data_IF_084644553618
#
_entry.id   IF_084644553618
#
_cell.length_a   1.000
_cell.length_b   1.000
_cell.length_c   1.000
_cell.angle_alpha   90.00
_cell.angle_beta   90.00
_cell.angle_gamma   90.00
#
_symmetry.space_group_name_H-M   'P 1'
#
loop_
_entity.id
_entity.type
_entity.pdbx_description
1 polymer ?
#
# COMPACT_ATOMS: atom_id res chain seq x y z
N UNK A 1 -10.97 15.84 -35.65
CA UNK A 1 -10.06 14.76 -34.34
C UNK A 1 -10.65 13.39 -34.72
N UNK A 2 -9.68 13.10 -35.51
CA UNK A 2 -9.37 11.36 -35.92
C UNK A 2 -10.12 10.52 -34.49
N UNK A 3 -11.23 9.82 -34.12
CA UNK A 3 -11.50 8.89 -33.14
C UNK A 3 -10.19 7.93 -32.66
N UNK A 4 -9.86 8.02 -31.34
CA UNK A 4 -8.27 8.12 -30.53
C UNK A 4 -8.51 6.36 -31.18
N UNK A 5 -9.91 5.30 -31.07
CA UNK A 5 -9.74 4.17 -31.21
C UNK A 5 -9.56 3.32 -32.05
N UNK A 6 -9.41 4.53 -33.62
CA UNK A 6 -9.27 3.86 -35.09
C UNK A 6 -7.79 3.97 -34.73
N UNK A 7 -6.39 4.62 -34.20
CA UNK A 7 -5.24 4.98 -34.11
C UNK A 7 -4.85 3.44 -33.55
N UNK A 8 -5.31 3.13 -32.02
CA UNK A 8 -5.28 1.73 -31.30
C UNK A 8 -5.60 0.73 -31.83
N UNK A 9 -6.54 0.48 -32.80
CA UNK A 9 -6.81 -0.33 -33.73
C UNK A 9 -5.52 -0.58 -34.52
N UNK A 10 -5.39 0.52 -35.15
CA UNK A 10 -4.06 0.16 -36.49
C UNK A 10 -2.94 -0.19 -35.76
N UNK A 11 -2.24 0.31 -34.10
CA UNK A 11 -1.11 -0.25 -33.31
C UNK A 11 -1.36 -1.79 -33.22
N UNK A 12 -2.60 -2.01 -32.95
CA UNK A 12 -2.84 -3.34 -32.46
C UNK A 12 -2.74 -4.06 -34.04
N UNK A 13 -3.15 -3.90 -34.81
CA UNK A 13 -2.77 -4.12 -35.91
C UNK A 13 -1.47 -4.94 -36.59
N UNK A 14 -0.76 -3.66 -36.45
CA UNK A 14 0.93 -3.89 -36.71
C UNK A 14 1.85 -4.87 -35.49
N UNK A 15 1.19 -4.55 -34.01
CA UNK A 15 1.41 -5.04 -32.98
C UNK A 15 1.40 -6.95 -32.80
N UNK A 16 0.19 -7.12 -33.66
CA UNK A 16 -0.10 -8.62 -34.39
C UNK A 16 0.89 -8.56 -35.32
N UNK A 17 1.19 -8.40 -35.96
CA UNK A 17 1.67 -8.28 -37.22
C UNK A 17 3.43 -8.94 -36.67
N UNK A 18 3.70 -8.22 -36.04
CA UNK A 18 5.19 -8.21 -35.33
C UNK A 18 5.50 -9.41 -34.26
N UNK A 19 4.11 -9.72 -33.74
CA UNK A 19 4.04 -11.17 -33.14
C UNK A 19 4.45 -12.32 -33.80
N UNK A 20 3.77 -12.30 -35.10
CA UNK A 20 3.50 -13.31 -36.15
C UNK A 20 4.80 -13.51 -36.98
N UNK A 21 5.74 -12.28 -37.06
CA UNK A 21 7.10 -12.31 -38.19
C UNK A 21 7.96 -14.11 -37.51
N UNK A 22 8.55 -14.67 -38.42
CA UNK A 22 9.09 -15.52 -38.36
C UNK A 22 10.19 -15.89 -36.94
N UNK A 23 10.66 -15.21 -36.34
CA UNK A 23 11.19 -15.45 -35.07
C UNK A 23 10.58 -15.50 -33.40
N UNK A 24 11.03 -16.26 -32.63
CA UNK A 24 10.75 -16.56 -31.82
C UNK A 24 10.01 -15.04 -30.90
N UNK A 25 8.65 -15.27 -30.96
CA UNK A 25 7.51 -14.15 -30.49
C UNK A 25 8.68 -13.26 -28.99
N UNK A 26 9.22 -14.03 -28.34
CA UNK A 26 10.04 -13.33 -27.53
C UNK A 26 11.30 -12.86 -27.44
N UNK A 27 11.92 -13.51 -28.53
CA UNK A 27 13.17 -12.67 -29.07
C UNK A 27 12.94 -11.28 -30.10
N UNK A 28 11.90 -11.44 -30.59
CA UNK A 28 11.47 -10.70 -31.55
C UNK A 28 11.08 -9.24 -30.45
N UNK A 29 10.81 -9.50 -29.46
CA UNK A 29 10.04 -8.43 -28.43
C UNK A 29 11.44 -7.56 -27.19
N UNK A 30 12.37 -9.23 -27.24
CA UNK A 30 13.48 -8.41 -26.48
C UNK A 30 14.71 -7.98 -27.19
N UNK A 31 14.32 -7.85 -28.34
CA UNK A 31 15.55 -7.50 -29.27
C UNK A 31 15.49 -6.20 -30.02
N UNK A 32 13.97 -5.64 -30.01
CA UNK A 32 13.66 -4.25 -30.57
C UNK A 32 13.99 -3.20 -29.84
N UNK A 33 15.65 -3.03 -30.20
CA UNK A 33 16.34 -1.84 -29.43
C UNK A 33 15.36 0.05 -29.39
N UNK A 34 14.72 0.06 -29.20
CA UNK A 34 14.08 1.71 -28.55
C UNK A 34 13.35 1.56 -27.40
N UNK A 35 14.63 1.83 -26.92
CA UNK A 35 14.30 2.48 -25.23
C UNK A 35 13.35 3.53 -25.31
N UNK A 36 12.47 3.02 -24.91
CA UNK A 36 11.29 3.79 -24.26
C UNK A 36 9.60 3.82 -25.60
N UNK A 37 9.90 2.73 -26.65
CA UNK A 37 8.91 2.58 -27.63
C UNK A 37 8.06 1.94 -27.35
N UNK A 38 8.01 0.78 -26.87
CA UNK A 38 7.23 -0.64 -27.27
C UNK A 38 7.80 -1.64 -25.42
N UNK A 39 6.96 -1.53 -24.88
CA UNK A 39 6.71 -1.98 -23.41
C UNK A 39 5.82 -3.16 -23.46
N UNK A 40 5.70 -3.86 -24.25
CA UNK A 40 4.59 -4.70 -24.03
C UNK A 40 5.45 -6.44 -23.33
N UNK A 41 6.42 -6.80 -23.33
CA UNK A 41 6.62 -7.59 -22.66
C UNK A 41 7.49 -7.00 -20.94
N UNK A 42 6.92 -8.07 -20.59
CA UNK A 42 7.35 -7.98 -18.80
C UNK A 42 8.11 -9.30 -18.44
N UNK A 43 9.14 -9.35 -17.88
CA UNK A 43 9.89 -10.58 -17.01
C UNK A 43 9.84 -10.55 -15.76
N UNK A 44 9.27 -11.88 -15.05
CA UNK A 44 8.70 -11.53 -13.78
C UNK A 44 9.98 -13.06 -13.22
N UNK A 45 10.59 -12.98 -12.22
CA UNK A 45 12.24 -13.64 -11.86
C UNK A 45 12.26 -13.31 -10.25
N UNK A 46 13.24 -14.36 -9.85
CA UNK A 46 13.62 -13.50 -8.63
C UNK A 46 12.53 -13.73 -7.32
N UNK A 47 13.05 -12.84 -6.60
CA UNK A 47 12.04 -12.77 -5.00
C UNK A 47 10.58 -13.11 -5.40
N UNK A 48 10.01 -11.78 -6.08
CA UNK A 48 8.55 -11.76 -6.39
C UNK A 48 7.86 -13.06 -6.96
N UNK A 49 8.82 -13.73 -7.77
CA UNK A 49 8.14 -15.22 -8.08
C UNK A 49 7.94 -15.80 -7.23
N UNK A 50 9.07 -16.13 -6.18
CA UNK A 50 9.17 -17.00 -5.54
C UNK A 50 7.85 -16.50 -4.17
N UNK A 51 7.66 -15.26 -4.07
CA UNK A 51 6.34 -14.84 -3.44
C UNK A 51 5.21 -14.94 -3.88
N UNK A 52 5.37 -14.84 -4.81
CA UNK A 52 4.05 -15.65 -5.79
C UNK A 52 3.69 -16.89 -5.83
N UNK A 53 4.30 -17.75 -6.26
CA UNK A 53 4.28 -19.24 -6.11
C UNK A 53 3.90 -19.35 -4.43
N UNK A 54 4.48 -19.07 -3.90
CA UNK A 54 4.05 -19.25 -2.03
C UNK A 54 3.20 -18.74 -1.72
N UNK A 55 2.50 -17.85 -2.36
CA UNK A 55 0.78 -17.61 -1.97
C UNK A 55 0.35 -18.36 -2.76
N UNK A 56 0.48 -19.19 -3.96
CA UNK A 56 -0.61 -20.03 -4.84
C UNK A 56 -0.15 -21.14 -3.92
N UNK A 57 0.61 -21.57 -3.49
CA UNK A 57 0.85 -22.66 -2.73
C UNK A 57 -0.45 -22.75 -1.53
N UNK A 58 -0.33 -21.78 -0.70
CA UNK A 58 -1.01 -21.46 0.54
C UNK A 58 -2.45 -21.34 -0.08
N UNK A 59 -2.69 -21.11 -1.06
CA UNK A 59 -4.41 -20.90 -2.01
C UNK A 59 -4.73 -22.67 -1.87
N UNK A 60 -3.72 -23.55 -2.91
CA UNK A 60 -3.89 -24.80 -2.66
C UNK A 60 -4.46 -25.47 -1.36
N UNK A 61 -3.67 -24.92 -0.08
CA UNK A 61 -3.69 -25.34 0.74
C UNK A 61 -5.04 -25.62 1.03
N UNK A 62 -5.60 -24.27 1.72
CA UNK A 62 -6.80 -23.88 1.75
C UNK A 62 -7.96 -24.11 0.98
N UNK A 63 -7.48 -24.21 -0.26
CA UNK A 63 -8.71 -24.61 -1.19
C UNK A 63 -9.09 -26.36 -0.44
N UNK A 64 -8.00 -27.36 -0.56
CA UNK A 64 -8.19 -28.54 0.40
C UNK A 64 -8.28 -29.06 1.31
N UNK A 65 -8.10 -27.61 2.63
CA UNK A 65 -8.50 -27.88 3.59
C UNK A 65 -10.07 -27.41 4.59
N UNK A 66 -10.33 -26.55 3.55
CA UNK A 66 -12.09 -26.67 3.46
C UNK A 66 -12.66 -27.36 3.00
N UNK A 67 -12.22 -28.24 1.63
CA UNK A 67 -13.34 -29.32 1.01
C UNK A 67 -12.89 -30.06 1.80
N UNK A 68 -12.40 -30.95 2.42
CA UNK A 68 -12.14 -31.60 4.10
C UNK A 68 -13.14 -31.25 4.61
N UNK A 69 -13.23 -30.13 5.21
CA UNK A 69 -14.79 -29.84 6.51
C UNK A 69 -16.40 -30.22 6.08
N UNK A 70 -15.98 -29.71 4.54
CA UNK A 70 -17.55 -30.12 3.97
C UNK A 70 -17.62 -31.46 3.44
N UNK A 71 -16.67 -32.19 3.35
CA UNK A 71 -17.05 -33.67 2.24
C UNK A 71 -15.91 -34.26 3.54
N UNK A 72 -17.25 -35.19 4.35
CA UNK A 72 -16.71 -36.04 5.61
C UNK A 72 -16.50 -37.58 4.74
N UNK A 73 -15.63 -37.36 3.83
CA UNK A 73 -14.49 -38.60 3.72
C UNK A 73 -13.61 -38.76 3.89
N UNK A 74 -13.57 -39.78 4.87
CA UNK A 74 -11.87 -40.16 5.85
C UNK A 74 -10.77 -40.76 5.03
N UNK A 75 -10.76 -41.00 3.23
CA UNK A 75 -9.43 -40.87 2.36
C UNK A 75 -9.70 -40.28 1.04
N UNK A 76 -8.72 -39.33 0.98
CA UNK A 76 -9.08 -38.49 -0.07
C UNK A 76 -8.21 -37.84 -0.13
N UNK A 77 -6.32 -38.12 0.02
CA UNK A 77 -5.56 -37.18 -0.68
C UNK A 77 -5.48 -36.98 -2.34
N UNK A 78 -6.24 -35.58 -2.39
CA UNK A 78 -6.35 -34.93 -4.27
C UNK A 78 -4.97 -35.20 -4.70
N UNK A 79 -5.48 -36.10 -6.21
CA UNK A 79 -4.21 -36.39 -7.06
C UNK A 79 -3.36 -35.14 -7.08
N UNK A 80 -2.77 -35.46 -7.28
CA UNK A 80 -1.19 -34.32 -7.54
C UNK A 80 -1.99 -33.44 -8.81
N UNK A 81 -2.42 -34.04 -9.65
CA UNK A 81 -2.88 -32.98 -11.02
C UNK A 81 -4.11 -32.43 -10.52
N UNK A 82 -4.86 -32.00 -9.43
CA UNK A 82 -5.85 -31.56 -9.17
C UNK A 82 -5.12 -30.40 -8.37
N UNK A 83 -4.08 -30.37 -7.36
CA UNK A 83 -3.44 -29.51 -6.95
C UNK A 83 -2.46 -28.75 -7.78
N UNK A 84 -2.07 -28.76 -8.95
CA UNK A 84 -1.49 -28.36 -9.59
C UNK A 84 -2.11 -27.58 -10.70
N UNK A 85 -3.51 -28.16 -11.08
CA UNK A 85 -4.13 -26.81 -11.59
C UNK A 85 -4.73 -25.95 -10.86
N UNK A 86 -4.99 -26.29 -9.66
CA UNK A 86 -5.46 -24.99 -8.52
C UNK A 86 -3.95 -24.04 -8.69
N UNK A 87 -2.83 -24.40 -8.56
CA UNK A 87 -1.88 -23.99 -8.37
C UNK A 87 -1.28 -22.68 -9.67
N UNK A 88 -1.63 -23.77 -10.90
CA UNK A 88 -1.46 -23.00 -12.04
C UNK A 88 -2.51 -21.74 -12.38
N UNK A 89 -3.85 -22.03 -11.81
CA UNK A 89 -4.80 -21.02 -12.51
C UNK A 89 -4.39 -19.82 -11.46
N UNK A 90 -4.17 -19.71 -10.09
CA UNK A 90 -3.98 -18.98 -9.36
C UNK A 90 -2.62 -18.52 -9.96
N UNK A 91 -1.28 -18.86 -10.29
CA UNK A 91 0.10 -18.49 -10.83
C UNK A 91 -0.19 -17.74 -11.62
N UNK A 92 -1.17 -18.26 -13.26
CA UNK A 92 -1.25 -17.43 -13.93
C UNK A 92 -2.16 -15.90 -14.06
N UNK A 93 -2.87 -15.86 -12.95
CA UNK A 93 -3.69 -15.00 -12.75
C UNK A 93 -2.80 -13.77 -11.86
N UNK A 94 -2.19 -14.55 -10.66
CA UNK A 94 -0.95 -13.21 -9.97
C UNK A 94 -0.20 -12.69 -10.39
N UNK A 95 0.26 -13.23 -11.65
CA UNK A 95 1.45 -12.95 -12.30
C UNK A 95 1.24 -11.92 -13.45
N UNK A 96 -0.08 -11.86 -14.07
CA UNK A 96 -0.90 -10.60 -14.80
C UNK A 96 -1.24 -9.32 -14.21
N UNK A 97 -1.78 -9.80 -12.63
CA UNK A 97 -2.09 -9.05 -11.75
C UNK A 97 -0.73 -8.12 -11.92
N UNK A 98 0.13 -8.80 -11.11
CA UNK A 98 1.47 -7.88 -10.96
C UNK A 98 2.03 -7.26 -12.02
N UNK A 99 1.69 -7.70 -13.33
CA UNK A 99 2.35 -6.63 -14.73
C UNK A 99 1.29 -5.82 -15.32
N UNK A 100 0.19 -5.59 -14.59
CA UNK A 100 -0.87 -4.59 -14.45
C UNK A 100 -0.56 -3.74 -13.95
N UNK A 101 -0.55 -3.87 -12.51
CA UNK A 101 0.28 -3.38 -11.14
C UNK A 101 1.46 -2.33 -11.92
N UNK A 102 2.50 -2.77 -12.51
CA UNK A 102 3.56 -2.48 -12.77
C UNK A 102 3.58 -1.56 -14.14
N UNK A 103 2.67 -1.73 -14.45
CA UNK A 103 2.41 -0.60 -16.02
C UNK A 103 1.58 0.32 -15.29
N UNK A 104 0.49 0.41 -14.92
CA UNK A 104 -0.43 1.34 -13.99
C UNK A 104 -0.23 2.10 -12.44
N UNK A 105 0.66 1.68 -12.04
CA UNK A 105 1.29 2.02 -10.98
C UNK A 105 0.06 2.60 -10.17
N UNK A 106 0.10 4.09 -9.78
CA UNK A 106 -0.40 4.92 -8.87
C UNK A 106 -1.59 5.20 -9.58
N UNK A 107 -2.35 4.77 -10.99
CA UNK A 107 -3.42 5.26 -11.49
C UNK A 107 -4.30 3.90 -10.75
N UNK A 108 -4.54 2.99 -10.26
CA UNK A 108 -4.79 1.88 -9.44
C UNK A 108 -4.21 1.41 -8.21
N UNK A 109 -5.44 0.93 -7.38
CA UNK A 109 -5.39 0.48 -5.98
C UNK A 109 -5.51 -0.97 -6.03
N UNK A 110 -4.85 -1.89 -5.39
CA UNK A 110 -5.25 -3.01 -4.42
C UNK A 110 -6.90 -2.70 -3.82
N UNK A 111 -7.76 -4.21 -4.30
CA UNK A 111 -8.70 -3.79 -3.01
C UNK A 111 -8.44 -4.56 -1.83
N UNK A 112 -8.68 -4.08 -0.63
CA UNK A 112 -8.80 -5.18 0.42
C UNK A 112 -10.52 -5.65 0.58
N UNK A 113 -9.84 -7.49 0.26
CA UNK A 113 -11.11 -8.30 0.52
C UNK A 113 -11.49 -8.09 1.60
N UNK A 114 -11.46 -7.62 3.00
CA UNK A 114 -11.71 -8.02 4.08
C UNK A 114 -12.95 -6.90 4.21
N UNK A 115 -12.97 -5.60 3.12
CA UNK A 115 -14.04 -4.37 3.17
C UNK A 115 -15.19 -4.68 1.91
N UNK A 116 -15.07 -6.20 0.95
CA UNK A 116 -16.11 -6.40 0.12
C UNK A 116 -16.66 -8.21 0.57
N UNK A 117 -17.21 -8.46 2.04
CA UNK A 117 -17.40 -9.50 2.32
C UNK A 117 -19.16 -9.06 1.93
N UNK A 118 -19.08 -10.15 0.37
CA UNK A 118 -20.35 -10.63 -0.05
C UNK A 118 -20.90 -11.43 -1.26
N UNK A 119 -19.20 -11.29 -2.23
CA UNK A 119 -19.59 -11.77 -3.32
C UNK A 119 -18.06 -12.28 -3.79
N UNK A 120 -18.26 -13.89 -4.49
CA UNK A 120 -16.99 -14.42 -4.51
C UNK A 120 -16.04 -14.14 -5.62
N UNK A 121 -15.09 -14.79 -5.77
CA UNK A 121 -13.75 -14.67 -6.87
C UNK A 121 -13.99 -12.93 -7.24
N UNK A 122 -14.63 -11.82 -6.68
CA UNK A 122 -14.24 -10.90 -6.80
C UNK A 122 -14.67 -10.29 -8.30
N UNK A 123 -14.63 -10.84 -9.61
CA UNK A 123 -14.92 -10.30 -11.48
C UNK A 123 -14.26 -8.79 -11.68
N UNK A 124 -13.82 -8.90 -10.93
CA UNK A 124 -12.45 -7.37 -11.05
C UNK A 124 -11.38 -7.63 -9.94
N UNK A 125 -10.50 -6.77 -10.56
CA UNK A 125 -8.98 -7.41 -10.11
C UNK A 125 -8.61 -5.70 -9.27
N UNK A 126 -8.94 -4.84 -9.63
CA UNK A 126 -8.14 -3.12 -9.59
C UNK A 126 -9.24 -2.26 -9.98
N UNK A 127 -9.44 -1.19 -8.88
CA UNK A 127 -10.08 0.05 -9.12
C UNK A 127 -9.33 1.36 -9.36
N UNK A 128 -9.77 2.51 -10.62
CA UNK A 128 -8.85 3.27 -10.59
C UNK A 128 -9.11 4.35 -8.96
N UNK A 129 -7.81 5.20 -8.59
CA UNK A 129 -7.39 5.66 -7.73
C UNK A 129 -8.78 7.29 -7.44
N UNK A 130 -8.64 7.04 -9.03
CA UNK A 130 -9.21 8.89 -8.96
C UNK A 130 -10.53 8.33 -9.30
N UNK A 131 -11.34 7.46 -9.34
CA UNK A 131 -12.59 6.95 -9.94
C UNK A 131 -13.06 5.78 -9.30
N UNK A 132 -13.23 5.27 -7.68
CA UNK A 132 -13.64 4.06 -7.33
C UNK A 132 -14.30 3.41 -7.97
N UNK A 133 -15.54 3.68 -8.55
CA UNK A 133 -16.58 3.49 -9.29
C UNK A 133 -15.93 2.23 -10.55
N UNK A 134 -14.83 2.88 -11.42
CA UNK A 134 -14.57 2.07 -12.42
C UNK A 134 -13.64 1.42 -12.09
N UNK A 135 -14.10 0.16 -12.21
CA UNK A 135 -13.44 -1.45 -12.03
C UNK A 135 -12.79 -1.68 -13.28
N UNK A 136 -11.69 -2.47 -13.02
CA UNK A 136 -10.85 -2.82 -14.22
C UNK A 136 -10.44 -4.34 -13.73
N UNK A 137 -10.55 -5.29 -14.74
CA UNK A 137 -10.47 -6.79 -14.71
C UNK A 137 -9.50 -7.20 -15.63
N UNK A 138 -8.39 -7.99 -14.92
CA UNK A 138 -7.27 -8.30 -15.90
C UNK A 138 -7.20 -10.21 -16.32
N UNK A 139 -7.63 -10.05 -17.28
CA UNK A 139 -7.20 -12.27 -17.68
C UNK A 139 -5.74 -12.34 -18.25
N UNK A 140 -4.91 -13.51 -17.93
CA UNK A 140 -4.33 -14.35 -18.15
C UNK A 140 -4.95 -15.38 -19.06
N UNK A 141 -3.72 -15.55 -20.06
CA UNK A 141 -3.82 -16.74 -20.66
C UNK A 141 -2.89 -17.50 -21.14
N UNK A 142 -2.48 -18.54 -21.04
CA UNK A 142 -1.18 -19.04 -21.47
C UNK A 142 -1.57 -20.15 -22.81
N UNK A 143 -1.12 -20.26 -23.52
CA UNK A 143 -0.78 -20.92 -24.34
C UNK A 143 0.90 -20.74 -26.07
N UNK A 144 0.53 -21.84 -26.57
CA UNK A 144 1.88 -21.63 -27.67
C UNK A 144 1.33 -20.78 -28.68
N UNK A 145 -0.14 -20.49 -29.21
CA UNK A 145 -0.13 -19.22 -30.69
C UNK A 145 -1.38 -18.50 -29.58
N UNK A 146 -0.73 -17.54 -29.96
CA UNK A 146 -1.50 -16.42 -29.72
C UNK A 146 -3.27 -16.40 -30.40
N UNK A 147 -3.05 -17.11 -31.95
CA UNK A 147 -4.26 -16.80 -32.56
C UNK A 147 -5.46 -18.03 -31.92
N UNK A 148 -5.12 -18.96 -31.25
CA UNK A 148 -5.68 -19.76 -30.01
C UNK A 148 -6.09 -19.48 -29.34
N UNK A 149 -5.88 -18.30 -28.57
CA UNK A 149 -5.92 -17.93 -27.31
C UNK A 149 -7.67 -17.28 -27.13
N UNK A 150 -8.36 -17.59 -26.62
CA UNK A 150 -9.62 -17.21 -26.02
C UNK A 150 -9.72 -16.26 -25.00
N UNK A 151 -9.78 -15.03 -24.40
CA UNK A 151 -9.84 -14.68 -23.16
C UNK A 151 -11.67 -14.20 -23.13
N UNK A 152 -12.38 -15.32 -22.09
CA UNK A 152 -13.71 -15.22 -21.95
C UNK A 152 -14.16 -14.43 -21.18
N UNK A 153 -15.21 -13.84 -21.33
CA UNK A 153 -16.15 -12.83 -20.21
C UNK A 153 -17.19 -12.99 -19.72
N UNK A 154 -18.00 -12.85 -18.98
CA UNK A 154 -19.34 -13.46 -18.55
C UNK A 154 -20.25 -11.76 -18.61
N UNK A 155 -21.21 -12.29 -18.81
CA UNK A 155 -22.40 -10.80 -18.88
C UNK A 155 -22.48 -10.09 -17.49
N UNK A 156 -22.39 -10.89 -16.16
CA UNK A 156 -21.79 -10.33 -15.31
C UNK A 156 -20.43 -9.12 -15.13
N UNK A 157 -19.17 -10.03 -15.35
CA UNK A 157 -18.41 -9.15 -15.41
C UNK A 157 -18.25 -8.06 -16.63
N UNK A 158 -18.99 -8.01 -17.58
CA UNK A 158 -18.90 -7.39 -18.85
C UNK A 158 -19.84 -5.69 -18.07
N UNK A 159 -20.77 -6.11 -17.51
CA UNK A 159 -21.44 -5.22 -16.51
C UNK A 159 -21.17 -4.62 -15.72
N UNK A 160 -20.30 -5.52 -15.02
CA UNK A 160 -19.78 -5.31 -13.55
C UNK A 160 -18.12 -3.84 -13.94
N UNK A 161 -17.35 -4.20 -15.15
CA UNK A 161 -16.23 -3.66 -15.15
C UNK A 161 -16.51 -2.43 -16.58
N UNK A 162 -15.41 -1.60 -16.14
CA UNK A 162 -15.45 -0.55 -17.10
C UNK A 162 -14.06 -1.33 -18.14
N UNK A 163 -13.22 -1.91 -17.97
CA UNK A 163 -12.04 -2.50 -18.97
C UNK A 163 -11.59 -3.52 -18.39
N UNK A 164 -11.51 -4.34 -19.55
CA UNK A 164 -10.52 -5.44 -19.16
C UNK A 164 -8.85 -5.92 -20.19
N UNK A 165 -8.08 -5.96 -19.40
CA UNK A 165 -7.11 -6.07 -20.00
C UNK A 165 -6.85 -7.65 -19.92
N UNK A 166 -5.91 -8.00 -21.03
CA UNK A 166 -5.84 -9.08 -21.84
C UNK A 166 -3.88 -9.64 -21.75
N UNK A 167 -3.33 -10.55 -20.77
CA UNK A 167 -2.10 -10.72 -21.15
C UNK A 167 -2.09 -12.35 -21.28
N UNK A 168 -1.32 -12.58 -21.92
CA UNK A 168 -0.67 -13.71 -22.58
C UNK A 168 0.43 -14.14 -22.20
N UNK A 169 0.91 -15.81 -21.80
CA UNK A 169 2.00 -16.14 -21.68
C UNK A 169 2.45 -17.81 -22.54
N UNK A 170 3.04 -17.22 -23.67
CA UNK A 170 3.29 -18.16 -24.60
C UNK A 170 4.32 -19.67 -24.00
N UNK A 171 5.26 -19.16 -22.92
CA UNK A 171 5.76 -20.45 -22.58
C UNK A 171 4.73 -21.14 -21.72
N UNK A 172 5.10 -22.80 -21.75
CA UNK A 172 4.22 -23.94 -21.00
C UNK A 172 4.61 -23.23 -19.37
N UNK A 173 3.63 -23.83 -18.43
CA UNK A 173 3.86 -23.55 -16.89
C UNK A 173 4.24 -24.88 -16.05
N UNK A 174 5.21 -24.17 -15.77
CA UNK A 174 5.70 -25.62 -14.95
C UNK A 174 6.05 -24.96 -13.58
N UNK A 175 6.35 -25.35 -11.98
CA UNK A 175 6.46 -24.93 -10.79
C UNK A 175 8.06 -24.81 -10.56
N UNK A 176 8.86 -25.79 -11.75
CA UNK A 176 10.27 -25.46 -11.54
C UNK A 176 11.00 -23.85 -12.59
N UNK A 177 10.00 -23.35 -12.98
CA UNK A 177 10.48 -22.31 -13.85
C UNK A 177 10.90 -21.06 -12.91
N UNK A 178 12.08 -20.96 -13.26
CA UNK A 178 12.54 -19.58 -12.44
C UNK A 178 12.22 -18.34 -12.98
N UNK A 179 11.61 -17.90 -14.40
CA UNK A 179 11.29 -16.57 -14.73
C UNK A 179 9.93 -16.74 -15.60
N UNK A 180 8.91 -15.93 -15.79
CA UNK A 180 7.91 -15.97 -16.70
C UNK A 180 8.18 -14.54 -17.47
N UNK A 181 7.83 -14.97 -18.50
CA UNK A 181 7.38 -13.91 -19.83
C UNK A 181 5.81 -13.55 -20.32
N UNK A 182 5.26 -12.24 -19.88
CA UNK A 182 4.24 -12.24 -19.77
C UNK A 182 4.23 -10.64 -20.84
N UNK A 183 3.30 -11.14 -21.92
CA UNK A 183 3.20 -10.16 -22.85
C UNK A 183 1.19 -9.38 -22.78
N UNK A 184 1.91 -7.93 -22.72
CA UNK A 184 0.44 -7.78 -22.85
C UNK A 184 -0.29 -7.38 -24.14
N UNK A 185 -1.30 -8.22 -24.29
CA UNK A 185 -2.11 -8.66 -25.17
C UNK A 185 -2.68 -7.34 -25.79
N UNK A 186 -3.09 -6.55 -24.99
CA UNK A 186 -4.02 -5.54 -25.00
C UNK A 186 -5.35 -5.44 -24.04
N UNK A 187 -6.08 -4.27 -24.48
CA UNK A 187 -7.01 -4.04 -23.50
C UNK A 187 -8.60 -3.46 -24.32
N UNK A 188 -9.54 -4.08 -24.13
CA UNK A 188 -10.63 -3.36 -24.41
C UNK A 188 -11.88 -2.74 -23.37
N UNK A 189 -12.33 -1.55 -23.26
CA UNK A 189 -13.63 -0.78 -23.16
C UNK A 189 -14.91 -1.85 -22.88
N UNK A 190 -15.43 -2.45 -21.40
CA UNK A 190 -16.32 -3.19 -21.33
C UNK A 190 -17.53 -2.52 -22.57
N UNK A 191 -17.93 -1.50 -22.66
CA UNK A 191 -18.85 -0.64 -23.68
C UNK A 191 -18.85 -0.97 -24.70
N UNK A 192 -17.53 -1.41 -25.50
CA UNK A 192 -17.58 -1.91 -27.32
C UNK A 192 -17.42 -3.46 -27.29
N UNK A 193 -17.94 -3.85 -26.36
CA UNK A 193 -17.61 -5.54 -26.57
C UNK A 193 -19.38 -5.72 -26.85
N UNK A 194 -20.43 -5.33 -27.07
CA UNK A 194 -21.50 -5.32 -27.86
C UNK A 194 -22.20 -7.03 -27.64
N UNK A 195 -22.06 -7.20 -26.33
CA UNK A 195 -22.26 -8.22 -25.71
C UNK A 195 -21.60 -10.03 -26.50
N UNK A 196 -20.14 -9.47 -26.62
CA UNK A 196 -19.12 -10.29 -27.08
C UNK A 196 -18.38 -10.89 -25.96
N UNK A 197 -18.85 -12.53 -25.42
CA UNK A 197 -17.86 -13.07 -24.52
C UNK A 197 -16.82 -13.56 -24.48
N UNK A 198 -16.50 -13.86 -25.89
CA UNK A 198 -14.98 -14.60 -26.48
C UNK A 198 -14.32 -13.65 -27.32
N UNK A 199 -13.13 -12.92 -26.84
CA UNK A 199 -12.48 -12.39 -27.34
C UNK A 199 -10.95 -12.91 -27.90
N UNK A 200 -10.54 -13.10 -29.37
CA UNK A 200 -9.44 -12.82 -29.65
C UNK A 200 -8.16 -11.37 -29.81
N UNK A 201 -6.77 -11.77 -30.40
CA UNK A 201 -6.38 -10.48 -29.78
C UNK A 201 -6.86 -9.48 -30.71
N UNK A 202 -7.25 -9.98 -32.35
CA UNK A 202 -7.52 -8.86 -32.71
C UNK A 202 -8.74 -8.08 -32.11
N UNK A 203 -9.56 -8.40 -31.54
CA UNK A 203 -10.72 -7.44 -30.70
C UNK A 203 -10.30 -6.30 -30.05
N UNK A 204 -8.53 -6.57 -29.17
CA UNK A 204 -8.11 -5.50 -28.04
C UNK A 204 -7.99 -4.37 -29.21
N UNK A 205 -7.83 -3.39 -28.37
CA UNK A 205 -6.73 -2.32 -28.03
C UNK A 205 -5.45 -2.24 -28.08
N UNK A 206 -4.44 -1.20 -28.55
CA UNK A 206 -3.01 -1.79 -28.19
C UNK A 206 -2.73 -1.30 -26.95
N UNK A 207 -2.10 -2.03 -26.30
CA UNK A 207 -2.16 -2.02 -24.91
C UNK A 207 -1.13 -0.72 -24.34
N UNK A 208 -0.03 -0.17 -25.04
CA UNK A 208 0.02 1.22 -24.93
C UNK A 208 -0.36 2.55 -25.16
N UNK A 209 -1.91 2.02 -25.05
CA UNK A 209 -2.65 3.28 -25.35
C UNK A 209 -3.37 3.06 -23.78
N UNK A 210 -3.68 1.94 -23.06
CA UNK A 210 -4.23 1.79 -22.06
C UNK A 210 -3.97 2.93 -21.06
N UNK A 211 -3.21 3.66 -20.77
CA UNK A 211 -2.79 4.64 -19.53
C UNK A 211 -3.45 5.66 -19.94
N UNK A 212 -3.65 6.27 -21.34
CA UNK A 212 -3.96 7.30 -21.90
C UNK A 212 -5.57 7.46 -21.88
N UNK A 213 -6.09 6.04 -22.07
CA UNK A 213 -7.65 5.43 -21.92
C UNK A 213 -8.22 5.81 -20.80
N UNK A 214 -7.53 4.81 -19.68
CA UNK A 214 -7.79 5.53 -18.64
C UNK A 214 -7.94 6.39 -17.65
N UNK A 215 -6.68 7.56 -18.23
CA UNK A 215 -6.32 9.00 -17.87
C UNK A 215 -7.54 9.97 -18.43
N UNK A 216 -8.42 9.07 -19.37
CA UNK A 216 -9.68 9.89 -19.69
C UNK A 216 -10.80 9.92 -18.98
N UNK A 217 -10.56 8.86 -17.67
CA UNK A 217 -11.57 9.13 -17.04
C UNK A 217 -11.20 9.91 -15.76
N UNK A 218 -10.08 10.57 -15.73
CA UNK A 218 -9.77 11.21 -14.79
C UNK A 218 -10.25 12.55 -15.91
N UNK A 219 -10.41 12.88 -16.54
CA UNK A 219 -10.37 14.21 -17.94
C UNK A 219 -11.79 14.26 -18.07
N UNK A 220 -12.68 13.36 -18.19
CA UNK A 220 -14.39 13.04 -18.84
C UNK A 220 -15.28 13.22 -17.94
N UNK A 221 -15.25 12.83 -16.45
CA UNK A 221 -15.50 13.98 -15.53
C UNK A 221 -16.02 15.11 -15.38
N UNK A 222 -17.18 16.02 -15.93
CA UNK A 222 -17.28 17.20 -15.67
C UNK A 222 -16.90 17.37 -14.17
N UNK A 223 -15.39 18.54 -14.09
CA UNK A 223 -14.53 19.10 -13.27
C UNK A 223 -15.95 19.97 -12.24
N UNK A 224 -16.42 19.05 -11.70
CA UNK A 224 -16.55 19.09 -10.45
C UNK A 224 -15.77 18.33 -9.34
N UNK A 225 -14.19 18.87 -9.47
CA UNK A 225 -13.16 18.52 -8.83
C UNK A 225 -13.50 18.62 -7.70
N UNK A 226 -13.95 17.88 -6.70
CA UNK A 226 -14.29 18.03 -5.43
C UNK A 226 -13.07 18.99 -4.74
N UNK A 227 -13.04 20.13 -4.27
CA UNK A 227 -11.47 20.96 -3.48
C UNK A 227 -10.88 19.83 -3.02
N UNK A 228 -11.33 18.76 -2.17
CA UNK A 228 -10.71 17.67 -1.52
C UNK A 228 -9.47 16.95 -2.65
N UNK A 229 -10.27 16.39 -3.81
CA UNK A 229 -9.41 15.84 -4.84
C UNK A 229 -8.41 16.58 -5.19
N UNK A 230 -8.50 17.28 -5.40
CA UNK A 230 -7.64 18.44 -5.67
C UNK A 230 -6.30 19.01 -4.73
N UNK A 231 -7.04 18.65 -3.38
CA UNK A 231 -6.10 18.91 -2.47
C UNK A 231 -5.14 17.63 -2.18
N UNK A 232 -5.97 16.89 -2.71
CA UNK A 232 -5.01 15.13 -2.40
C UNK A 232 -4.06 15.48 -3.43
N UNK A 233 -4.09 16.03 -4.58
CA UNK A 233 -3.25 15.85 -5.60
C UNK A 233 -1.92 16.87 -5.46
N UNK A 234 -2.48 17.85 -4.87
CA UNK A 234 -1.47 19.42 -4.51
C UNK A 234 -0.43 18.34 -3.01
N UNK A 235 -1.09 17.88 -1.97
CA UNK A 235 -0.23 17.33 -1.21
C UNK A 235 0.83 15.80 -1.74
N UNK A 236 0.11 15.34 -2.63
CA UNK A 236 1.11 14.53 -2.97
C UNK A 236 2.43 15.19 -3.66
N UNK A 237 2.23 16.26 -4.42
CA UNK A 237 2.98 16.94 -4.90
C UNK A 237 4.06 17.64 -4.25
N UNK A 238 3.68 18.39 -3.12
CA UNK A 238 3.56 18.85 -1.84
C UNK A 238 5.19 17.82 -1.14
N UNK A 239 4.38 16.46 -1.17
CA UNK A 239 4.99 15.97 -0.13
C UNK A 239 5.95 15.26 -1.14
N UNK A 240 5.95 15.15 -2.26
CA UNK A 240 6.96 14.18 -3.38
C UNK A 240 8.08 15.50 -3.52
N UNK A 241 8.06 16.65 -3.64
CA UNK A 241 8.88 18.31 -3.55
C UNK A 241 9.78 17.85 -2.35
N UNK A 242 9.19 18.01 -1.35
CA UNK A 242 10.03 17.82 -0.19
C UNK A 242 10.77 16.78 -0.14
N UNK A 243 10.65 15.74 0.23
CA UNK A 243 11.51 14.78 -0.02
C UNK A 243 12.43 14.60 -1.04
N UNK A 244 12.03 14.99 -2.63
CA UNK A 244 13.25 15.65 -3.49
C UNK A 244 14.17 16.88 -3.06
N UNK A 245 13.97 17.61 -1.79
CA UNK A 245 14.55 18.40 -1.40
C UNK A 245 14.17 19.81 -2.34
N UNK A 246 12.77 20.27 -3.15
CA UNK A 246 12.44 21.27 -3.86
C UNK A 246 11.88 22.01 -2.74
N UNK A 247 12.27 22.76 -1.79
CA UNK A 247 11.47 23.00 -1.21
C UNK A 247 10.55 24.27 -1.40
N UNK A 248 11.35 24.85 -2.70
CA UNK A 248 10.58 26.00 -2.99
C UNK A 248 9.61 25.49 -3.84
N UNK A 249 9.45 24.39 -4.16
CA UNK A 249 8.39 23.90 -5.40
C UNK A 249 7.13 23.33 -4.10
N UNK A 250 7.48 23.08 -3.11
CA UNK A 250 7.07 21.99 -2.04
C UNK A 250 5.75 23.32 -1.52
N UNK A 251 6.86 24.47 -0.87
CA UNK A 251 6.28 25.38 -0.45
C UNK A 251 4.95 26.12 -1.67
N UNK A 252 5.28 26.00 -2.87
CA UNK A 252 4.75 26.60 -3.46
C UNK A 252 3.21 25.57 -3.81
N UNK A 253 3.32 24.93 -3.85
CA UNK A 253 2.02 23.63 -3.68
C UNK A 253 1.69 23.89 -1.83
N UNK A 254 2.30 24.05 -1.13
CA UNK A 254 1.62 24.22 0.24
C UNK A 254 0.61 25.56 0.50
N UNK A 255 1.40 26.52 -0.26
CA UNK A 255 0.29 28.07 -0.51
C UNK A 255 -0.93 27.76 -1.26
N UNK A 256 -1.26 26.80 -2.28
CA UNK A 256 -1.81 26.46 -3.42
C UNK A 256 -2.98 26.06 -2.60
N UNK A 257 -2.79 24.74 -2.03
CA UNK A 257 -3.41 24.09 -0.90
C UNK A 257 -4.09 25.07 0.26
N UNK A 258 -3.51 25.79 1.11
CA UNK A 258 -4.30 26.58 2.04
C UNK A 258 -4.86 27.96 1.16
N UNK A 259 -4.70 28.05 0.03
CA UNK A 259 -5.64 29.05 -1.05
C UNK A 259 -7.11 28.43 -1.14
N UNK A 260 -7.12 27.41 -0.78
CA UNK A 260 -8.68 26.37 -0.62
C UNK A 260 -8.88 25.89 0.25
N UNK A 261 -8.20 25.41 1.17
CA UNK A 261 -8.74 24.80 2.35
C UNK A 261 -7.66 25.45 3.32
N UNK A 262 -7.78 26.65 4.00
CA UNK A 262 -6.95 27.86 5.04
C UNK A 262 -6.68 26.76 5.98
N UNK A 263 -7.22 25.44 6.58
CA UNK A 263 -7.20 24.70 7.78
C UNK A 263 -6.43 23.44 7.65
N UNK A 264 -6.29 23.65 6.31
CA UNK A 264 -5.50 21.75 5.86
C UNK A 264 -4.30 21.33 6.75
N UNK A 265 -4.43 21.17 8.07
CA UNK A 265 -3.23 20.59 8.90
C UNK A 265 -1.89 20.37 7.82
N UNK A 266 -1.91 19.32 6.95
CA UNK A 266 -0.76 18.57 6.08
C UNK A 266 0.02 19.88 5.37
N UNK A 267 -0.38 20.78 4.53
CA UNK A 267 0.25 21.50 4.28
C UNK A 267 1.32 22.91 5.34
N UNK A 268 0.63 23.07 6.33
CA UNK A 268 1.12 23.64 7.54
C UNK A 268 1.97 22.95 8.21
N UNK A 269 1.63 21.71 8.09
CA UNK A 269 3.06 20.54 8.60
C UNK A 269 3.99 20.85 7.52
N UNK A 270 4.09 20.47 6.16
CA UNK A 270 5.25 20.54 5.36
C UNK A 270 5.98 22.10 5.33
N UNK A 271 5.19 23.35 5.59
CA UNK A 271 6.12 24.56 5.74
C UNK A 271 6.34 24.40 7.02
N UNK A 272 6.41 23.52 7.96
CA UNK A 272 7.16 23.71 9.30
C UNK A 272 8.46 22.67 8.88
N UNK A 273 8.30 21.59 8.81
CA UNK A 273 9.51 20.76 7.96
C UNK A 273 10.11 21.07 6.85
N UNK A 274 9.63 22.13 6.17
CA UNK A 274 10.49 23.14 5.80
C UNK A 274 11.56 24.24 6.54
N UNK A 275 10.85 24.55 7.03
CA UNK A 275 11.34 25.67 8.10
C UNK A 275 12.69 24.65 9.16
N UNK A 276 12.26 23.53 9.51
CA UNK A 276 13.17 22.96 10.44
C UNK A 276 14.47 22.40 9.68
N UNK A 277 13.86 22.02 8.19
CA UNK A 277 15.44 22.12 7.01
C UNK A 277 16.30 23.03 7.34
N UNK A 278 15.63 24.46 7.32
CA UNK A 278 16.26 25.48 7.30
C UNK A 278 16.76 26.21 8.69
N UNK A 279 16.74 25.22 9.34
CA UNK A 279 17.24 25.35 11.16
C UNK A 279 16.25 27.01 11.34
N UNK A 280 15.41 27.35 11.16
CA UNK A 280 13.93 28.09 11.32
C UNK A 280 13.08 27.46 12.13
N UNK A 281 13.82 27.32 13.61
CA UNK A 281 13.26 26.43 14.19
C UNK A 281 11.75 27.04 15.11
N UNK A 282 12.24 28.22 15.18
CA UNK A 282 10.94 29.24 16.53
C UNK A 282 10.14 29.50 15.22
N UNK A 283 9.92 29.73 13.66
CA UNK A 283 9.11 29.77 12.78
C UNK A 283 8.35 28.66 12.12
N UNK A 284 8.99 27.55 12.32
CA UNK A 284 8.42 26.19 12.57
C UNK A 284 7.30 25.97 13.58
N UNK A 285 7.26 26.54 14.69
CA UNK A 285 6.83 26.38 15.78
C UNK A 285 5.74 27.53 15.51
N UNK A 286 6.15 28.29 15.09
CA UNK A 286 5.27 29.60 14.73
C UNK A 286 3.50 29.19 14.06
N UNK A 287 4.58 28.83 13.20
CA UNK A 287 3.57 28.14 11.73
C UNK A 287 2.37 27.71 12.75
N UNK A 288 2.79 26.47 13.25
CA UNK A 288 1.90 25.25 13.81
C UNK A 288 0.76 26.21 14.97
N UNK A 289 1.57 26.47 15.89
CA UNK A 289 0.78 27.58 16.52
C UNK A 289 -0.71 28.56 16.10
N UNK A 290 -0.16 29.08 15.27
CA UNK A 290 -1.36 30.19 14.44
C UNK A 290 -2.21 28.72 13.88
N UNK A 291 -1.82 27.94 13.09
CA UNK A 291 -2.35 27.40 12.49
C UNK A 291 -3.69 26.27 13.33
N UNK A 292 -3.22 25.95 14.84
CA UNK A 292 -3.71 25.53 15.84
C UNK A 292 -4.58 26.18 16.28
N UNK A 293 -5.10 27.72 16.44
CA UNK A 293 -5.76 28.50 16.83
C UNK A 293 -7.24 28.54 16.23
N UNK A 294 -6.59 28.18 14.78
CA UNK A 294 -7.70 28.27 14.33
C UNK A 294 -8.72 26.73 13.83
N UNK A 295 -8.07 25.81 13.41
CA UNK A 295 -7.94 24.81 13.00
C UNK A 295 -8.72 23.47 13.82
N UNK A 296 -7.63 23.81 15.52
CA UNK A 296 -7.91 22.49 16.37
C UNK A 296 -7.41 21.36 16.37
N UNK A 297 -7.12 21.06 14.94
CA UNK A 297 -6.87 19.42 14.43
C UNK A 297 -5.71 19.12 15.26
N UNK A 298 -5.89 17.58 15.83
CA UNK A 298 -5.04 16.97 16.52
C UNK A 298 -3.95 16.26 15.75
N UNK A 299 -3.51 16.48 14.33
CA UNK A 299 -2.68 16.00 13.79
C UNK A 299 -1.62 17.19 13.80
N UNK A 300 -2.49 18.52 14.21
CA UNK A 300 -1.18 19.95 14.28
C UNK A 300 -0.69 19.72 15.91
N UNK A 301 -1.47 19.54 16.91
CA UNK A 301 -0.77 19.23 17.87
C UNK A 301 0.04 18.35 17.83
N UNK A 302 -0.26 17.16 17.08
CA UNK A 302 1.05 15.84 17.00
C UNK A 302 2.23 16.32 16.54
N UNK A 303 2.03 16.95 15.25
CA UNK A 303 3.29 17.72 14.51
C UNK A 303 4.40 18.57 15.06
N UNK A 304 3.58 19.58 16.17
CA UNK A 304 4.15 20.96 16.63
C UNK A 304 4.41 19.70 17.95
N UNK A 305 3.78 19.01 18.41
CA UNK A 305 4.68 17.92 20.17
C UNK A 305 6.19 17.17 19.03
N UNK A 306 5.86 16.66 18.14
CA UNK A 306 7.33 16.08 17.28
C UNK A 306 8.21 17.35 17.23
N UNK A 307 7.99 18.81 16.61
CA UNK A 307 9.26 19.52 16.68
C UNK A 307 9.19 20.22 17.91
N UNK A 308 8.57 20.55 19.29
CA UNK A 308 9.44 21.09 20.31
C UNK A 308 9.73 19.23 20.55
N UNK A 309 10.14 18.34 20.39
CA UNK A 309 10.74 17.04 21.01
C UNK A 309 12.31 16.83 20.43
N UNK A 310 12.04 17.80 18.91
CA UNK A 310 13.29 17.87 17.65
C UNK A 310 14.33 18.52 18.54
N UNK A 311 13.96 19.94 18.60
CA UNK A 311 14.62 21.14 19.36
C UNK A 311 14.50 20.64 20.60
N UNK A 312 13.97 20.29 21.43
CA UNK A 312 14.65 19.57 22.58
C UNK A 312 15.81 18.59 22.60
N UNK A 313 15.72 17.52 21.46
CA UNK A 313 17.15 16.97 21.22
C UNK A 313 17.93 17.67 21.45
N UNK A 314 17.70 18.80 20.20
CA UNK A 314 19.01 19.61 19.52
C UNK A 314 19.59 20.50 20.81
N UNK A 315 19.01 21.19 21.74
CA UNK A 315 18.92 21.85 22.50
C UNK A 315 20.08 20.70 23.93
N UNK A 316 19.44 19.64 24.35
CA UNK A 316 20.40 18.71 25.32
C UNK A 316 21.45 18.28 24.29
N UNK A 317 21.82 17.92 23.21
CA UNK A 317 23.27 17.80 22.81
C UNK A 317 24.16 18.97 22.76
N UNK A 318 23.65 20.11 22.47
CA UNK A 318 24.47 21.18 22.57
C UNK A 318 25.10 21.55 23.97
N UNK A 319 23.90 21.39 24.90
CA UNK A 319 24.17 22.36 26.59
C UNK A 319 23.92 21.21 27.64
N UNK A 320 24.16 19.80 27.51
CA UNK A 320 23.95 18.44 28.34
C UNK A 320 22.72 18.47 28.25
N UNK A 321 21.92 17.02 28.92
CA UNK A 321 20.87 16.23 29.36
C UNK A 321 20.35 16.91 30.60
N UNK A 322 20.72 17.34 31.10
CA UNK A 322 20.48 18.46 32.49
C UNK A 322 19.40 19.37 32.09
N UNK A 323 19.51 20.29 31.45
CA UNK A 323 19.07 21.23 30.52
C UNK A 323 17.78 21.78 31.05
N UNK A 324 17.55 22.73 31.58
CA UNK A 324 16.09 23.23 32.01
C UNK A 324 15.57 23.82 30.99
N UNK A 325 15.64 24.21 29.73
CA UNK A 325 14.73 24.44 28.50
C UNK A 325 14.72 23.51 27.69
N UNK A 326 15.97 22.47 27.71
CA UNK A 326 15.84 20.84 27.03
C UNK A 326 14.44 20.46 27.50
N UNK A 327 13.98 20.11 29.38
CA UNK A 327 13.29 19.64 29.66
C UNK A 327 12.10 20.42 29.44
N UNK A 328 12.13 21.61 29.82
CA UNK A 328 10.77 22.78 28.90
C UNK A 328 9.99 22.07 27.33
N UNK A 329 11.25 22.13 26.95
CA UNK A 329 10.23 21.47 25.48
C UNK A 329 10.03 20.18 25.18
N UNK A 330 10.75 19.44 26.14
CA UNK A 330 9.70 17.51 26.09
C UNK A 330 8.53 17.82 26.91
N UNK A 331 8.14 19.16 27.78
CA UNK A 331 7.19 19.12 28.57
C UNK A 331 6.22 19.42 27.53
N UNK A 332 6.51 20.72 26.62
CA UNK A 332 5.85 20.82 25.22
C UNK A 332 5.07 19.80 24.51
N UNK A 333 6.23 19.34 24.06
CA UNK A 333 5.96 17.54 23.41
C UNK A 333 4.63 16.77 24.23
N UNK A 334 4.68 17.00 25.53
CA UNK A 334 3.99 15.95 26.25
C UNK A 334 2.77 16.83 26.63
N UNK A 335 2.50 17.95 26.42
CA UNK A 335 1.29 18.63 26.54
C UNK A 335 0.44 18.73 25.16
N UNK A 336 1.42 18.83 24.13
CA UNK A 336 1.07 18.56 22.83
C UNK A 336 0.48 17.26 22.21
N UNK A 337 1.19 15.91 22.68
CA UNK A 337 0.57 14.93 22.50
C UNK A 337 -0.55 14.59 23.37
N UNK A 338 -0.70 15.18 23.85
CA UNK A 338 -1.56 14.55 25.50
C UNK A 338 -2.73 15.31 24.61
N UNK A 339 -2.66 16.38 24.10
CA UNK A 339 -3.98 17.01 23.53
C UNK A 339 -4.32 16.36 22.29
N UNK A 340 -3.46 15.92 21.16
CA UNK A 340 -3.57 14.72 20.04
C UNK A 340 -4.56 13.70 20.25
N UNK A 341 -4.28 13.35 21.95
CA UNK A 341 -4.86 12.52 22.20
C UNK A 341 -6.25 12.33 22.94
N UNK A 342 -6.37 13.78 23.33
CA UNK A 342 -7.68 13.92 23.91
C UNK A 342 -8.51 14.05 22.79
N UNK A 343 -7.92 14.48 21.79
CA UNK A 343 -8.81 15.55 20.43
C UNK A 343 -9.35 13.89 19.44
N UNK A 344 -8.28 12.76 19.26
CA UNK A 344 -8.53 11.72 18.51
C UNK A 344 -7.75 10.34 19.36
N UNK A 345 -8.74 9.87 20.60
CA UNK A 345 -8.32 8.75 21.48
C UNK A 345 -7.71 7.57 20.74
N UNK A 346 -7.85 7.74 19.15
CA UNK A 346 -7.31 6.34 18.75
C UNK A 346 -5.83 6.65 17.63
N UNK A 347 -5.41 7.99 18.27
CA UNK A 347 -4.23 8.25 17.18
C UNK A 347 -3.19 7.61 17.79
N UNK A 348 -2.82 6.28 17.66
CA UNK A 348 -1.69 5.47 17.76
C UNK A 348 -0.10 6.42 18.07
N UNK A 349 0.00 7.28 16.90
CA UNK A 349 1.45 7.94 16.78
C UNK A 349 1.94 8.88 17.91
N UNK A 350 0.33 9.49 18.74
CA UNK A 350 0.79 10.54 19.68
C UNK A 350 1.27 9.38 21.11
N UNK A 351 0.55 8.54 21.35
CA UNK A 351 0.92 7.61 22.42
C UNK A 351 2.49 7.26 21.97
N UNK A 352 2.95 6.48 20.84
CA UNK A 352 4.46 6.04 20.97
C UNK A 352 4.80 7.00 20.72
N UNK A 353 4.81 8.37 20.71
CA UNK A 353 5.69 9.70 20.84
C UNK A 353 5.83 9.86 22.10
N UNK A 354 4.25 10.11 23.04
CA UNK A 354 4.59 10.68 24.08
C UNK A 354 5.48 9.71 24.97
N UNK A 355 4.85 7.92 24.46
CA UNK A 355 6.07 6.84 25.54
C UNK A 355 7.02 7.33 25.28
N UNK A 356 7.90 7.13 24.21
CA UNK A 356 9.23 8.15 23.95
C UNK A 356 9.42 9.22 25.11
N UNK A 357 9.24 10.14 24.77
CA UNK A 357 9.77 11.54 25.96
C UNK A 357 9.37 10.67 27.56
N UNK A 358 8.47 10.30 27.47
CA UNK A 358 8.54 9.95 29.39
C UNK A 358 9.86 8.83 29.39
N UNK A 359 10.24 8.17 28.69
CA UNK A 359 11.34 7.39 28.13
C UNK A 359 12.41 7.33 28.72
N UNK A 360 12.90 8.91 27.74
CA UNK A 360 13.68 9.89 27.69
C UNK A 360 13.95 10.63 29.12
N UNK A 361 12.85 10.85 29.85
CA UNK A 361 12.35 11.43 31.02
C UNK A 361 12.33 10.78 32.74
N UNK A 362 12.58 9.49 32.26
CA UNK A 362 13.15 8.49 33.05
C UNK A 362 11.40 7.84 33.65
N UNK A 363 10.49 8.29 33.54
CA UNK A 363 9.26 8.07 33.38
C UNK A 363 8.62 6.50 32.72
N UNK A 364 9.49 5.75 32.97
CA UNK A 364 9.50 4.22 32.61
C UNK A 364 8.47 3.50 32.63
N UNK A 365 7.59 3.98 33.50
CA UNK A 365 5.75 3.40 33.91
C UNK A 365 4.41 4.13 33.25
N UNK A 366 4.98 5.45 32.72
CA UNK A 366 3.93 5.92 31.84
C UNK A 366 4.50 5.86 30.45
N UNK A 367 6.16 5.86 30.28
CA UNK A 367 6.52 5.24 28.60
C UNK A 367 5.95 3.56 28.33
N UNK A 368 5.98 2.51 29.22
CA UNK A 368 5.20 1.04 29.16
C UNK A 368 3.40 1.27 28.77
N UNK A 369 2.91 2.50 29.78
CA UNK A 369 1.06 2.66 29.53
C UNK A 369 1.13 2.86 28.27
N UNK A 370 2.28 3.77 27.75
CA UNK A 370 1.47 4.92 26.57
C UNK A 370 2.01 3.69 25.06
N UNK A 371 3.26 3.13 25.49
CA UNK A 371 3.47 2.29 24.21
C UNK A 371 2.36 0.91 23.71
N UNK A 372 2.42 0.33 24.87
CA UNK A 372 1.68 -0.78 25.06
C UNK A 372 -0.35 -0.06 24.54
N UNK A 373 -0.76 1.11 24.72
CA UNK A 373 -2.26 1.70 23.85
C UNK A 373 -1.91 2.08 22.94
N UNK A 374 -0.10 2.33 21.92
CA UNK A 374 -0.30 2.46 20.79
C UNK A 374 -0.44 1.28 20.07
N UNK A 375 -0.04 0.09 20.55
CA UNK A 375 0.09 -1.09 20.12
C UNK A 375 -0.95 -1.69 20.21
N UNK A 376 -1.98 -1.75 21.02
CA UNK A 376 -3.39 -2.26 21.01
C UNK A 376 -4.23 -1.37 19.88
N UNK A 377 -4.27 -0.24 19.63
CA UNK A 377 -4.81 0.12 19.01
C UNK A 377 -4.42 0.12 17.07
N UNK A 378 -2.80 -0.14 17.06
CA UNK A 378 -2.18 -0.28 16.04
C UNK A 378 -3.09 -1.85 15.48
N UNK A 379 -2.98 -2.85 16.89
CA UNK A 379 -3.43 -4.50 16.29
C UNK A 379 -4.90 -3.93 16.10
N UNK A 380 -5.78 -3.00 16.46
CA UNK A 380 -7.27 -3.31 16.63
C UNK A 380 -7.52 -2.52 15.16
N UNK A 381 -6.02 -1.89 14.27
CA UNK A 381 -6.25 -1.09 12.91
C UNK A 381 -5.68 -2.29 12.01
N UNK A 382 -5.12 -3.29 12.68
CA UNK A 382 -5.05 -4.10 10.91
C UNK A 382 -3.27 -3.12 10.79
N UNK A 383 -3.18 -2.43 11.66
CA UNK A 383 -1.79 -1.74 11.00
C UNK A 383 -0.33 -2.53 11.48
N UNK A 384 -0.14 -3.65 10.47
CA UNK A 384 0.74 -4.73 11.42
C UNK A 384 2.63 -4.21 11.41
N UNK A 385 2.76 -3.07 10.11
CA UNK A 385 3.97 -2.39 9.97
C UNK A 385 4.52 -1.28 10.94
N UNK A 386 3.50 -0.46 11.41
CA UNK A 386 3.58 0.26 12.63
C UNK A 386 3.58 -0.35 13.87
N UNK A 387 3.09 -1.67 14.38
CA UNK A 387 2.95 -2.46 14.98
C UNK A 387 4.55 -2.99 15.47
N UNK A 388 4.70 -3.50 14.39
CA UNK A 388 6.02 -4.59 14.57
C UNK A 388 7.02 -3.07 14.73
N UNK A 389 7.36 -1.93 14.24
CA UNK A 389 8.12 -1.13 14.51
C UNK A 389 7.80 -0.62 16.17
N UNK A 390 6.80 -0.61 16.96
CA UNK A 390 6.80 -0.11 17.88
C UNK A 390 6.93 -1.22 19.41
N UNK A 391 6.57 -2.55 18.47
CA UNK A 391 7.35 -3.63 19.75
C UNK A 391 8.32 -3.85 19.66
N UNK A 392 9.37 -3.55 18.17
CA UNK A 392 10.80 -3.67 18.06
C UNK A 392 11.14 -3.18 19.20
N UNK A 393 11.12 -1.28 19.31
CA UNK A 393 11.70 -0.74 20.32
C UNK A 393 11.23 -0.98 21.66
N UNK A 394 10.16 -1.50 21.83
CA UNK A 394 9.16 -1.80 23.41
C UNK A 394 10.66 -2.58 23.86
N UNK A 395 10.85 -4.10 22.98
CA UNK A 395 11.48 -5.14 23.40
C UNK A 395 13.11 -4.91 23.49
N UNK A 396 13.26 -3.83 23.49
CA UNK A 396 14.79 -3.53 22.76
C UNK A 396 14.84 -2.82 24.16
N UNK A 397 13.80 -1.81 24.83
CA UNK A 397 13.96 -1.05 26.16
C UNK A 397 13.54 -1.24 27.46
N UNK A 398 12.33 -2.05 27.55
CA UNK A 398 12.11 -2.68 28.68
C UNK A 398 11.98 -4.32 28.62
N UNK A 399 11.99 -4.86 29.33
CA UNK A 399 12.09 -6.58 30.05
C UNK A 399 11.06 -7.16 30.04
N UNK A 400 11.09 -8.27 29.79
CA UNK A 400 9.06 -8.87 29.52
C UNK A 400 8.84 -8.76 31.56
N UNK A 401 9.82 -8.70 32.47
CA UNK A 401 9.23 -8.97 33.53
C UNK A 401 8.57 -7.36 33.78
N UNK A 402 9.39 -6.06 33.04
CA UNK A 402 8.93 -4.75 33.64
C UNK A 402 7.42 -4.93 32.87
N UNK A 403 7.78 -5.16 31.69
CA UNK A 403 6.07 -4.96 31.10
C UNK A 403 5.01 -5.61 31.69
N UNK A 404 5.19 -7.18 32.31
CA UNK A 404 4.50 -8.21 32.83
C UNK A 404 3.94 -7.37 33.93
N UNK A 405 4.66 -6.92 34.72
CA UNK A 405 4.79 -6.04 35.86
C UNK A 405 3.65 -4.82 35.79
N UNK A 406 4.04 -4.81 35.05
CA UNK A 406 3.07 -2.74 34.76
C UNK A 406 1.76 -3.10 33.79
N UNK A 407 1.47 -4.17 33.19
CA UNK A 407 0.49 -4.57 32.48
C UNK A 407 -0.63 -5.64 32.85
N UNK A 408 -0.03 -6.34 34.02
CA UNK A 408 -0.80 -7.35 34.57
C UNK A 408 -0.40 -7.78 36.00
N UNK A 409 -0.09 -6.42 36.96
CA UNK A 409 0.53 -6.46 38.22
C UNK A 409 0.14 -7.29 39.15
N UNK A 410 -1.14 -8.18 39.16
CA UNK A 410 -1.54 -9.30 39.93
C UNK A 410 -0.90 -10.85 39.28
N UNK A 411 -0.91 -10.34 38.34
CA UNK A 411 -0.25 -11.87 37.45
C UNK A 411 1.46 -12.18 38.22
N UNK A 412 2.04 -11.07 37.91
CA UNK A 412 3.69 -10.75 37.96
C UNK A 412 3.68 -10.86 39.45
N UNK A 413 2.90 -10.89 40.62
CA UNK A 413 2.47 -10.65 42.11
C UNK A 413 2.58 -11.89 42.55
N UNK A 414 1.87 -12.68 41.93
CA UNK A 414 1.26 -13.86 42.22
C UNK A 414 2.49 -15.15 41.68
N UNK A 415 3.24 -15.05 40.19
CA UNK A 415 4.81 -15.51 39.55
C UNK A 415 5.27 -15.36 40.65
N UNK A 416 6.23 -14.00 41.17
CA UNK A 416 6.88 -13.58 41.79
C UNK A 416 7.01 -14.32 43.08
N UNK A 417 5.91 -14.09 43.98
CA UNK A 417 5.02 -15.21 44.91
C UNK A 417 5.51 -16.54 44.75
N UNK A 418 4.96 -17.49 43.73
CA UNK A 418 5.41 -18.93 43.38
C UNK A 418 7.26 -18.75 43.14
N UNK A 419 7.75 -18.18 42.25
CA UNK A 419 9.18 -17.90 42.43
C UNK A 419 9.94 -17.89 43.68
N UNK A 420 9.80 -17.33 44.78
CA UNK A 420 10.30 -17.29 45.88
C UNK A 420 9.99 -18.23 47.03
N UNK A 421 8.71 -18.90 47.26
CA UNK A 421 8.26 -19.84 47.81
C UNK A 421 9.37 -21.34 47.16
N UNK A 422 9.69 -21.37 45.61
CA UNK A 422 10.46 -22.17 45.29
C UNK A 422 11.85 -22.41 45.23
N UNK A 423 12.70 -20.52 45.73
CA UNK A 423 13.82 -20.62 45.93
C UNK A 423 13.70 -21.03 47.71
N UNK A 424 12.64 -20.68 48.44
CA UNK A 424 12.78 -21.00 50.33
C UNK A 424 13.05 -22.80 50.36
N UNK A 425 12.44 -23.41 49.49
CA UNK A 425 12.46 -24.46 49.09
C UNK A 425 13.40 -25.42 49.10
N UNK A 426 14.82 -24.73 48.61
CA UNK A 426 15.95 -25.17 48.29
C UNK A 426 17.08 -25.42 49.74
N UNK A 427 17.15 -26.55 49.75
CA UNK A 427 17.95 -26.81 51.37
C UNK A 427 19.26 -26.42 50.99
N UNK A 428 20.34 -25.37 51.45
CA UNK A 428 21.87 -25.59 51.42
C UNK A 428 22.65 -26.78 51.50
#
# INVERSE_FOLDING_TARGET
>A
MQDPFVTLKAQQQDFIKRLKSETSTLEHLNSSQAKGCYSELTVISGYELDEIKRYCWKIVDKYFLESRQYNKVETGKYSQTESLEVYVRNLVGKLGELVVKRYLDLLITDIDFDVYDKVGDGGFDFVLVSNPDKLIQVKTRQGKSIDKIKWVVSQDEIKRNDALICLWIQEDISESQSTYHLVNAGFIPMSMLNNKQRLGIQDLLYGGGLKAYLNHYVCSTTFVESEKSRIDNLVLLADQSFANKAYDESLKYCNEILQIDDKNYRAYHLKAEICLSNKQDLEAIKILSDAIEDTQAHELYFFRGVVWSKIADQYMKKYYSSNVNGNRYLQYSIQDYSRAIELEPSFAKAYYHRSRIYLFLGRRQEAIENAWHAMQLLSTQSNLSEYAKIEGYFKEKFTESEIEKYLNPELYEKKERELKSLYDDIPF
#
